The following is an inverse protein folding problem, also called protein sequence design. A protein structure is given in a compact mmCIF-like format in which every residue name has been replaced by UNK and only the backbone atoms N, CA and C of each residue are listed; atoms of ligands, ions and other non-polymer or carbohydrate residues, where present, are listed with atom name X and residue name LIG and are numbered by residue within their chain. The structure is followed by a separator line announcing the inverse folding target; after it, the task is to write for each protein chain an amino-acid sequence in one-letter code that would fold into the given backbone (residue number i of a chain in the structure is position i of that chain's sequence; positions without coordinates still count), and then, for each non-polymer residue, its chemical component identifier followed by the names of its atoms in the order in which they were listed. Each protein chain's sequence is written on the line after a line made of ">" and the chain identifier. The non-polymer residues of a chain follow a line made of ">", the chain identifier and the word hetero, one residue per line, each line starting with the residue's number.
data_IF_906597745499
#
_entry.id   IF_906597745499
#
_cell.length_a   1.000
_cell.length_b   1.000
_cell.length_c   1.000
_cell.angle_alpha   90.00
_cell.angle_beta   90.00
_cell.angle_gamma   90.00
#
_symmetry.space_group_name_H-M   'P 1'
#
loop_
_entity.id
_entity.type
_entity.pdbx_description
1 polymer ?
#
# COMPACT_ATOMS: atom_id res chain seq x y z
N UNK A 1 23.02 -29.20 39.76
CA UNK A 1 22.72 -28.19 39.43
C UNK A 1 23.64 -27.64 40.73
N UNK A 2 24.54 -27.21 40.55
CA UNK A 2 25.78 -26.70 42.33
C UNK A 2 24.52 -25.79 43.06
N UNK A 3 24.69 -25.20 44.50
CA UNK A 3 24.11 -24.44 44.97
C UNK A 3 24.32 -22.65 44.59
N UNK A 4 26.09 -22.74 44.27
CA UNK A 4 26.29 -21.75 43.83
C UNK A 4 25.40 -21.02 42.51
N UNK A 5 25.16 -22.51 41.20
CA UNK A 5 24.60 -22.00 40.34
C UNK A 5 23.40 -21.25 40.87
N UNK A 6 21.95 -21.49 41.29
CA UNK A 6 20.98 -21.07 41.99
C UNK A 6 20.79 -19.95 42.24
N UNK A 7 22.13 -19.90 43.00
CA UNK A 7 22.57 -18.37 43.75
C UNK A 7 22.83 -17.34 42.37
N UNK A 8 23.64 -17.45 41.28
CA UNK A 8 24.01 -16.55 40.57
C UNK A 8 22.16 -16.29 39.43
N UNK A 9 21.46 -17.22 39.66
CA UNK A 9 20.28 -16.95 39.03
C UNK A 9 19.10 -16.11 39.50
N UNK A 10 19.34 -16.12 40.78
CA UNK A 10 18.55 -15.64 41.73
C UNK A 10 19.38 -13.62 41.74
N UNK A 11 19.99 -13.92 41.53
CA UNK A 11 20.76 -12.72 41.98
C UNK A 11 20.34 -11.68 40.31
N UNK A 12 20.75 -12.65 39.33
CA UNK A 12 20.70 -11.84 38.17
C UNK A 12 19.09 -11.84 37.84
N UNK A 13 17.94 -12.31 38.33
CA UNK A 13 16.66 -12.63 38.11
C UNK A 13 16.24 -10.96 38.92
N UNK A 14 16.72 -10.80 40.46
CA UNK A 14 16.51 -9.70 40.90
C UNK A 14 17.01 -8.32 40.33
N UNK A 15 18.66 -8.46 39.36
CA UNK A 15 18.87 -7.28 38.97
C UNK A 15 18.26 -6.53 37.62
N UNK A 16 17.91 -7.44 37.41
CA UNK A 16 16.79 -7.57 35.79
C UNK A 16 15.41 -6.82 36.23
N UNK A 17 14.87 -7.24 37.70
CA UNK A 17 13.76 -7.15 37.92
C UNK A 17 13.56 -5.36 38.64
N UNK A 18 15.09 -5.44 39.43
CA UNK A 18 15.21 -4.14 39.76
C UNK A 18 15.41 -2.87 38.82
N UNK A 19 16.20 -3.31 37.76
CA UNK A 19 16.45 -2.93 36.59
C UNK A 19 15.18 -2.48 35.87
N UNK A 20 14.14 -3.37 35.27
CA UNK A 20 12.49 -2.97 34.97
C UNK A 20 11.83 -2.28 35.99
N UNK A 21 11.40 -2.64 37.24
CA UNK A 21 11.01 -1.30 37.74
C UNK A 21 11.61 0.07 38.10
N UNK A 22 13.17 0.03 38.04
CA UNK A 22 13.82 1.66 38.21
C UNK A 22 13.13 2.05 36.71
N UNK A 23 13.31 1.37 35.53
CA UNK A 23 13.07 1.75 34.25
C UNK A 23 11.52 2.14 33.91
N UNK A 24 11.09 1.35 34.63
CA UNK A 24 9.30 1.56 34.56
C UNK A 24 8.99 3.02 35.20
N UNK A 25 9.76 3.48 36.88
CA UNK A 25 9.16 4.38 37.30
C UNK A 25 10.60 5.26 37.95
N UNK A 26 10.91 6.06 36.93
CA UNK A 26 11.62 7.08 37.07
C UNK A 26 11.26 8.29 37.98
N UNK A 27 12.06 8.75 39.15
CA UNK A 27 11.70 9.44 39.99
C UNK A 27 11.71 11.42 39.81
N UNK A 28 10.18 11.50 38.86
CA UNK A 28 10.31 12.67 38.14
C UNK A 28 10.63 14.36 39.31
N UNK A 29 11.86 14.87 39.19
CA UNK A 29 11.84 16.34 39.65
C UNK A 29 11.43 17.41 38.56
N UNK A 30 10.29 17.84 38.75
CA UNK A 30 10.32 18.86 37.79
C UNK A 30 11.04 20.14 37.80
N UNK A 31 11.46 19.72 36.61
CA UNK A 31 11.41 21.43 35.20
C UNK A 31 11.65 20.73 33.61
N UNK A 32 10.52 20.49 33.17
CA UNK A 32 10.55 20.20 31.40
C UNK A 32 11.22 21.22 31.08
N UNK A 33 12.56 20.97 29.68
CA UNK A 33 12.43 21.25 28.06
C UNK A 33 11.30 20.12 27.03
N UNK A 34 10.74 20.30 25.98
CA UNK A 34 9.91 19.65 25.24
C UNK A 34 10.11 18.17 24.57
N UNK A 35 9.46 17.10 25.16
CA UNK A 35 9.39 15.96 24.15
C UNK A 35 10.31 15.17 24.84
N UNK A 36 10.22 13.92 25.45
CA UNK A 36 9.00 13.22 25.32
C UNK A 36 8.77 11.69 25.93
N UNK A 37 7.07 11.47 26.45
CA UNK A 37 6.74 10.38 27.33
C UNK A 37 5.87 9.59 26.62
N UNK A 38 6.77 8.34 26.41
CA UNK A 38 5.51 7.36 25.61
C UNK A 38 6.62 6.31 25.14
N UNK A 39 6.58 5.09 25.58
CA UNK A 39 7.52 3.79 24.99
C UNK A 39 8.53 4.14 23.99
N UNK A 40 10.07 3.87 24.41
CA UNK A 40 11.24 3.59 23.43
C UNK A 40 11.20 2.83 22.44
N UNK A 41 10.51 2.16 22.53
CA UNK A 41 10.01 1.31 21.27
C UNK A 41 8.63 1.19 20.66
N UNK A 42 7.79 2.74 20.54
CA UNK A 42 6.58 2.99 19.85
C UNK A 42 6.89 4.07 18.91
N UNK A 43 7.09 4.71 19.95
CA UNK A 43 7.40 6.34 19.50
C UNK A 43 8.50 6.15 18.48
N UNK A 44 9.53 5.38 18.44
CA UNK A 44 10.84 5.51 17.78
C UNK A 44 10.53 4.42 16.30
N UNK A 45 10.02 3.22 17.08
CA UNK A 45 9.31 2.35 15.56
C UNK A 45 8.08 3.05 14.23
N UNK A 46 7.76 4.22 15.27
CA UNK A 46 7.02 4.85 13.42
C UNK A 46 8.19 5.98 13.21
N UNK A 47 9.42 6.13 13.63
CA UNK A 47 10.41 6.73 12.84
C UNK A 47 11.28 5.83 12.34
N UNK A 48 10.92 4.69 12.11
CA UNK A 48 11.96 3.66 11.76
C UNK A 48 10.68 3.03 10.69
N UNK A 49 9.17 3.08 10.71
CA UNK A 49 8.75 3.01 9.27
C UNK A 49 8.73 4.09 8.54
N UNK A 50 8.95 5.38 9.08
CA UNK A 50 8.98 6.66 8.51
C UNK A 50 10.98 6.99 7.79
N UNK A 51 11.26 6.71 7.25
CA UNK A 51 11.64 6.11 5.74
C UNK A 51 12.75 4.64 6.22
N UNK A 52 11.95 4.08 5.40
CA UNK A 52 12.46 2.70 5.38
C UNK A 52 13.77 2.65 4.73
N UNK A 53 15.30 2.01 4.55
CA UNK A 53 16.54 2.38 3.65
C UNK A 53 15.87 1.68 2.64
N UNK A 54 15.05 1.13 2.52
CA UNK A 54 14.54 0.11 1.30
C UNK A 54 13.63 0.98 0.15
N UNK A 55 12.99 1.96 0.74
CA UNK A 55 12.13 3.00 -0.20
C UNK A 55 12.82 4.63 0.24
N UNK A 56 14.01 4.61 1.11
CA UNK A 56 14.62 6.11 0.94
C UNK A 56 14.80 6.31 -0.20
N UNK A 57 14.34 8.15 -0.54
CA UNK A 57 14.24 8.78 -1.45
C UNK A 57 15.71 9.05 -1.82
N UNK A 58 15.93 8.38 -3.36
CA UNK A 58 17.15 8.08 -3.79
C UNK A 58 17.93 9.18 -3.72
N UNK A 59 19.90 9.35 -3.02
CA UNK A 59 20.30 10.18 -2.50
C UNK A 59 20.78 11.47 -3.48
N UNK A 60 20.27 10.76 -4.65
CA UNK A 60 19.94 12.76 -6.05
C UNK A 60 18.72 13.29 -5.87
N UNK A 61 17.69 12.58 -5.62
CA UNK A 61 16.47 13.25 -4.68
C UNK A 61 16.40 14.14 -3.98
N UNK A 62 17.34 13.35 -2.95
CA UNK A 62 17.45 14.20 -1.14
C UNK A 62 18.32 15.20 -1.63
N UNK A 63 19.57 15.48 -2.53
CA UNK A 63 20.59 16.32 -3.16
C UNK A 63 19.42 17.19 -4.14
N UNK A 64 18.79 17.41 -4.97
CA UNK A 64 17.65 17.93 -5.66
C UNK A 64 17.14 18.78 -4.42
N UNK A 65 16.30 18.43 -3.79
CA UNK A 65 15.75 18.63 -2.40
C UNK A 65 16.03 19.89 -2.08
N UNK A 66 17.37 19.24 -0.92
CA UNK A 66 18.19 20.39 -0.98
C UNK A 66 18.82 21.56 -1.75
N UNK A 67 18.46 21.21 -2.71
CA UNK A 67 19.39 22.38 -3.58
C UNK A 67 18.24 23.43 -4.68
N UNK A 68 17.19 22.73 -4.63
CA UNK A 68 15.81 23.58 -5.23
C UNK A 68 14.51 23.52 -4.02
N UNK A 69 14.66 25.02 -3.32
CA UNK A 69 14.06 25.01 -2.52
C UNK A 69 12.74 23.93 -2.26
N UNK A 70 12.83 22.93 -0.95
CA UNK A 70 12.26 21.71 -1.00
C UNK A 70 10.74 21.50 -1.84
N UNK A 71 9.71 22.70 -1.68
CA UNK A 71 8.25 22.65 -1.85
C UNK A 71 7.59 22.66 -3.38
N UNK A 72 8.82 23.33 -4.28
CA UNK A 72 8.27 23.33 -5.70
C UNK A 72 8.93 22.37 -6.50
N UNK A 73 10.04 21.58 -5.79
CA UNK A 73 10.58 20.51 -6.84
C UNK A 73 9.46 19.05 -5.95
N UNK A 74 9.14 18.98 -4.67
CA UNK A 74 8.28 18.22 -4.36
C UNK A 74 7.02 18.04 -5.11
N UNK A 75 5.83 19.42 -5.17
CA UNK A 75 4.98 19.48 -6.11
C UNK A 75 5.04 19.39 -7.85
N UNK A 76 6.27 19.59 -8.39
CA UNK A 76 6.84 19.14 -9.81
C UNK A 76 6.85 17.86 -10.03
N UNK A 77 7.67 16.93 -9.09
CA UNK A 77 7.51 15.29 -8.88
C UNK A 77 6.03 14.76 -8.59
N UNK A 78 5.59 15.32 -7.72
CA UNK A 78 4.27 14.86 -7.06
C UNK A 78 2.94 15.11 -8.72
N UNK A 79 3.13 16.50 -9.37
CA UNK A 79 2.74 16.46 -10.59
C UNK A 79 2.93 15.39 -11.78
N UNK A 80 3.95 15.39 -11.88
CA UNK A 80 4.83 14.39 -13.08
C UNK A 80 4.14 12.77 -12.46
N UNK A 81 4.36 12.63 -11.53
CA UNK A 81 3.87 10.99 -11.00
C UNK A 81 2.73 11.02 -11.16
N UNK A 82 1.76 11.80 -10.45
CA UNK A 82 0.44 11.91 -10.40
C UNK A 82 -0.14 11.36 -12.23
N UNK A 83 0.34 12.24 -13.02
CA UNK A 83 0.11 12.85 -14.50
C UNK A 83 0.32 11.31 -15.02
N UNK A 84 1.45 10.73 -14.60
CA UNK A 84 2.09 9.27 -14.81
C UNK A 84 1.05 8.33 -14.95
N UNK A 85 0.63 7.63 -13.58
CA UNK A 85 -0.21 7.30 -13.06
C UNK A 85 -1.50 7.44 -13.92
N UNK A 86 -2.09 8.59 -13.56
CA UNK A 86 -3.30 8.64 -14.34
C UNK A 86 -3.17 8.71 -15.81
N UNK A 87 -2.28 8.86 -16.54
CA UNK A 87 -2.64 8.20 -18.04
C UNK A 87 -2.85 6.36 -18.37
N UNK A 88 -2.05 6.13 -17.27
CA UNK A 88 -2.07 4.29 -17.29
C UNK A 88 -3.65 3.67 -16.30
N UNK A 89 -3.61 4.34 -15.47
CA UNK A 89 -4.79 4.31 -14.78
C UNK A 89 -6.18 4.89 -14.30
N UNK A 90 -5.78 6.04 -15.64
CA UNK A 90 -7.26 6.87 -15.90
C UNK A 90 -8.75 6.58 -16.21
N UNK A 91 -9.58 6.80 -16.39
CA UNK A 91 -10.59 5.80 -16.31
C UNK A 91 -10.88 5.68 -17.78
N UNK A 92 -10.52 6.34 -18.97
CA UNK A 92 -10.40 5.71 -20.46
C UNK A 92 -9.20 4.48 -20.67
N UNK A 93 -8.35 3.94 -20.00
CA UNK A 93 -7.59 3.08 -19.72
C UNK A 93 -8.03 1.93 -19.18
N UNK A 94 -8.91 2.14 -18.24
CA UNK A 94 -9.64 1.53 -17.01
C UNK A 94 -10.76 1.01 -18.15
N UNK A 95 -11.71 1.30 -18.96
CA UNK A 95 -12.43 1.20 -19.76
C UNK A 95 -12.57 0.82 -20.81
N UNK A 96 -11.23 0.97 -21.37
CA UNK A 96 -10.81 0.76 -23.06
C UNK A 96 -9.81 -0.27 -22.77
N UNK A 97 -9.02 -0.68 -22.05
CA UNK A 97 -7.74 -1.65 -21.79
C UNK A 97 -8.19 -2.50 -20.65
N UNK A 98 -7.99 -2.16 -19.80
CA UNK A 98 -7.64 -2.34 -18.36
C UNK A 98 -8.96 -3.91 -17.97
N UNK A 99 -10.40 -3.17 -18.28
CA UNK A 99 -11.33 -4.06 -17.64
C UNK A 99 -11.13 -5.38 -18.45
N UNK A 100 -11.00 -5.59 -19.81
CA UNK A 100 -11.07 -6.72 -20.24
C UNK A 100 -9.60 -8.01 -19.79
N UNK A 101 -8.68 -6.99 -19.40
CA UNK A 101 -7.40 -7.47 -18.61
C UNK A 101 -7.42 -8.09 -17.32
N UNK A 102 -8.40 -7.27 -16.58
CA UNK A 102 -8.95 -7.72 -15.24
C UNK A 102 -9.26 -8.80 -15.40
N UNK A 103 -10.83 -8.55 -16.12
CA UNK A 103 -11.64 -9.93 -16.40
C UNK A 103 -10.78 -11.29 -16.43
N UNK A 104 -10.17 -11.53 -18.08
CA UNK A 104 -9.44 -12.22 -18.11
C UNK A 104 -8.37 -12.90 -17.06
N UNK A 105 -7.70 -11.96 -16.14
CA UNK A 105 -6.42 -12.46 -15.25
C UNK A 105 -7.69 -13.29 -13.95
N UNK A 106 -8.46 -12.23 -14.08
CA UNK A 106 -9.50 -12.99 -12.37
C UNK A 106 -10.12 -14.56 -13.01
N UNK A 107 -10.39 -14.38 -14.18
CA UNK A 107 -11.08 -15.98 -14.65
C UNK A 107 -9.82 -16.89 -14.69
N UNK A 108 -8.78 -16.45 -14.89
CA UNK A 108 -7.44 -17.50 -14.90
C UNK A 108 -7.58 -18.13 -14.10
N UNK A 109 -7.16 -16.99 -12.38
CA UNK A 109 -6.58 -17.55 -11.57
C UNK A 109 -8.04 -18.17 -10.85
N UNK A 110 -8.69 -17.96 -11.18
CA UNK A 110 -10.22 -18.38 -10.04
C UNK A 110 -10.58 -19.61 -10.67
N UNK A 111 -10.12 -19.83 -11.66
CA UNK A 111 -9.72 -21.27 -12.27
C UNK A 111 -9.25 -22.25 -12.10
N UNK A 112 -8.17 -21.44 -11.74
CA UNK A 112 -6.70 -22.40 -11.26
C UNK A 112 -7.08 -22.98 -9.82
N UNK A 113 -7.43 -21.59 -8.93
CA UNK A 113 -7.65 -21.81 -7.35
C UNK A 113 -8.84 -22.63 -7.26
N UNK A 114 -9.69 -22.96 -7.81
CA UNK A 114 -11.17 -24.01 -7.88
C UNK A 114 -10.48 -25.70 -7.95
N UNK A 115 -9.50 -25.41 -8.56
CA UNK A 115 -8.63 -27.14 -8.32
C UNK A 115 -7.85 -27.26 -7.50
N UNK A 116 -7.58 -26.51 -6.43
CA UNK A 116 -6.39 -26.52 -5.53
C UNK A 116 -6.93 -27.07 -4.52
N UNK A 117 -8.07 -27.20 -4.38
CA UNK A 117 -8.91 -28.08 -2.74
C UNK A 117 -8.31 -26.75 -1.49
N UNK A 118 -7.23 -26.30 -1.22
CA UNK A 118 -7.64 -24.99 -0.27
C UNK A 118 -6.18 -24.47 -0.51
N UNK A 119 -6.45 -23.15 -0.27
CA UNK A 119 -5.92 -21.81 -1.05
C UNK A 119 -5.90 -20.69 0.03
N UNK A 120 -4.48 -20.12 -0.33
CA UNK A 120 -4.30 -19.11 0.95
C UNK A 120 -4.53 -17.96 -0.32
N UNK A 121 -5.86 -17.15 0.37
CA UNK A 121 -6.36 -16.35 -0.64
C UNK A 121 -5.58 -14.76 -0.80
N UNK A 122 -5.01 -14.64 0.75
CA UNK A 122 -3.33 -13.59 0.02
C UNK A 122 -3.15 -13.48 -0.57
N UNK A 123 -2.20 -14.54 -0.31
CA UNK A 123 -0.82 -15.03 -0.79
C UNK A 123 -1.22 -14.98 -2.51
N UNK A 124 -1.77 -15.86 -3.12
CA UNK A 124 -2.61 -16.38 -4.21
C UNK A 124 -2.85 -14.98 -4.97
N UNK A 125 -3.51 -14.00 -4.44
CA UNK A 125 -4.37 -12.55 -5.12
C UNK A 125 -3.21 -11.85 -4.88
N UNK A 126 -2.35 -11.84 -3.84
CA UNK A 126 -1.05 -10.98 -3.73
C UNK A 126 -0.12 -11.31 -5.37
N UNK A 127 -0.07 -12.56 -5.41
CA UNK A 127 0.84 -13.03 -6.94
C UNK A 127 -0.25 -12.91 -7.87
N UNK A 128 -1.25 -12.70 -8.16
CA UNK A 128 -2.06 -12.70 -9.18
C UNK A 128 -2.27 -10.60 -9.64
N UNK A 129 -2.39 -9.75 -8.69
CA UNK A 129 -1.65 -8.48 -8.44
C UNK A 129 -0.81 -8.17 -8.75
N UNK A 130 0.33 -8.91 -8.47
CA UNK A 130 2.35 -8.73 -9.05
C UNK A 130 1.85 -9.28 -10.67
N UNK A 131 1.76 -9.96 -10.67
CA UNK A 131 1.35 -10.62 -12.44
C UNK A 131 0.75 -9.28 -13.25
N UNK A 132 -0.51 -8.83 -12.65
CA UNK A 132 -1.24 -7.99 -13.84
C UNK A 132 -0.04 -6.67 -13.62
N UNK A 133 0.42 -6.09 -12.39
CA UNK A 133 0.54 -4.29 -11.65
C UNK A 133 2.36 -4.99 -13.15
N UNK A 134 2.99 -5.95 -12.96
CA UNK A 134 4.02 -6.18 -14.01
C UNK A 134 4.01 -6.11 -15.36
N UNK A 135 2.96 -6.42 -15.70
CA UNK A 135 2.54 -6.66 -17.40
C UNK A 135 2.21 -5.23 -17.19
N UNK A 136 1.09 -4.53 -16.90
CA UNK A 136 0.70 -3.01 -16.76
C UNK A 136 1.91 -2.30 -16.71
N UNK A 137 3.22 -2.63 -15.88
CA UNK A 137 4.47 -1.51 -15.87
C UNK A 137 5.31 -2.00 -17.15
N UNK A 138 5.62 -3.21 -17.47
CA UNK A 138 6.90 -3.64 -18.25
C UNK A 138 6.39 -4.54 -19.60
N UNK A 139 4.77 -4.45 -19.64
CA UNK A 139 4.61 -5.53 -21.04
C UNK A 139 4.59 -6.44 -20.85
N UNK A 140 3.94 -7.40 -21.74
CA UNK A 140 3.33 -8.55 -21.97
C UNK A 140 4.62 -9.75 -22.10
N UNK A 141 6.01 -9.36 -22.35
CA UNK A 141 6.97 -10.13 -22.72
C UNK A 141 7.71 -10.35 -21.06
N UNK A 142 7.56 -9.58 -20.21
CA UNK A 142 8.26 -9.70 -18.61
C UNK A 142 7.66 -11.18 -18.22
N UNK A 143 6.79 -11.94 -18.71
CA UNK A 143 6.46 -13.20 -17.96
C UNK A 143 7.17 -14.32 -18.72
N UNK A 144 7.81 -13.83 -19.86
CA UNK A 144 9.01 -15.10 -20.14
C UNK A 144 10.01 -15.26 -19.77
N UNK A 145 10.81 -14.30 -18.46
CA UNK A 145 11.56 -14.93 -18.15
C UNK A 145 11.30 -16.28 -17.04
N UNK A 146 12.37 -16.80 -16.70
CA UNK A 146 12.51 -18.10 -16.10
C UNK A 146 11.85 -18.12 -14.35
N UNK A 147 11.69 -17.31 -14.31
CA UNK A 147 11.86 -16.99 -12.99
C UNK A 147 10.20 -16.37 -12.75
N UNK A 148 9.64 -16.93 -11.12
CA UNK A 148 8.50 -16.99 -10.93
C UNK A 148 8.47 -15.13 -10.11
N UNK A 149 8.36 -14.18 -10.92
CA UNK A 149 8.46 -12.53 -10.97
C UNK A 149 7.20 -12.79 -9.71
N UNK A 150 6.49 -12.53 -10.34
CA UNK A 150 5.15 -12.57 -9.40
C UNK A 150 5.08 -13.07 -7.88
N UNK A 151 5.90 -13.94 -7.55
CA UNK A 151 6.29 -14.31 -6.55
C UNK A 151 7.18 -13.47 -5.60
N UNK A 152 8.48 -12.95 -6.82
CA UNK A 152 9.49 -12.55 -6.30
C UNK A 152 9.13 -10.75 -5.77
N UNK A 153 7.99 -10.38 -6.37
CA UNK A 153 7.47 -9.20 -6.40
C UNK A 153 6.47 -9.27 -4.98
N UNK A 154 5.56 -9.91 -4.69
CA UNK A 154 4.90 -10.04 -3.81
C UNK A 154 5.72 -10.41 -2.55
N UNK A 155 6.75 -11.23 -2.53
CA UNK A 155 7.86 -11.60 -1.54
C UNK A 155 8.22 -10.24 -1.34
N UNK A 156 8.98 -9.58 -1.76
CA UNK A 156 9.17 -8.40 -1.57
C UNK A 156 8.51 -6.90 -0.92
N UNK A 157 7.04 -7.35 -1.80
CA UNK A 157 6.04 -6.44 -1.22
C UNK A 157 5.73 -6.73 0.42
N UNK A 158 5.64 -8.36 0.86
CA UNK A 158 5.58 -8.35 2.39
C UNK A 158 6.59 -8.52 2.70
N UNK A 159 7.70 -8.58 2.43
CA UNK A 159 9.11 -7.99 3.21
C UNK A 159 9.09 -6.72 3.84
N UNK A 160 8.79 -5.53 2.48
CA UNK A 160 8.90 -4.61 3.28
C UNK A 160 8.13 -3.49 4.78
N UNK A 161 7.04 -4.53 4.83
CA UNK A 161 6.15 -4.66 5.69
C UNK A 161 6.42 -5.43 7.06
N UNK A 162 7.87 -5.96 6.89
CA UNK A 162 8.72 -7.22 7.93
C UNK A 162 9.39 -6.05 9.35
N UNK A 163 9.55 -6.65 10.26
CA UNK A 163 10.83 -6.44 10.77
C UNK A 163 11.67 -5.77 9.95
N UNK A 164 12.17 -4.96 10.32
CA UNK A 164 13.43 -4.33 9.48
C UNK A 164 14.81 -4.56 9.36
N UNK A 165 15.28 -5.85 9.80
CA UNK A 165 16.03 -6.77 10.22
C UNK A 165 17.19 -7.73 9.24
N UNK A 166 18.33 -7.22 9.07
CA UNK A 166 18.75 -8.26 7.43
C UNK A 166 19.75 -8.52 8.19
N UNK A 167 19.32 -10.24 8.76
CA UNK A 167 20.11 -11.05 8.79
C UNK A 167 19.89 -12.39 7.92
N UNK A 168 20.29 -13.17 7.70
CA UNK A 168 20.39 -14.45 6.47
C UNK A 168 19.10 -15.10 7.53
N UNK A 169 18.14 -15.48 6.87
CA UNK A 169 16.77 -16.39 7.13
C UNK A 169 15.49 -15.29 8.01
N UNK A 170 16.26 -13.71 8.15
CA UNK A 170 14.78 -13.01 8.00
C UNK A 170 13.79 -12.76 6.83
N UNK A 171 12.41 -11.98 6.74
CA UNK A 171 11.62 -12.05 5.77
C UNK A 171 12.25 -10.78 5.21
N UNK A 172 12.63 -9.91 5.58
CA UNK A 172 13.54 -8.47 5.57
C UNK A 172 14.80 -9.03 4.60
N UNK A 173 15.81 -9.93 5.53
CA UNK A 173 16.81 -10.36 4.41
C UNK A 173 16.71 -10.64 2.80
N UNK A 174 15.61 -11.72 2.92
CA UNK A 174 14.57 -12.41 1.61
C UNK A 174 14.20 -10.91 0.75
N UNK A 175 13.70 -10.17 1.17
CA UNK A 175 13.11 -8.76 0.89
C UNK A 175 13.96 -8.14 0.14
N UNK A 176 15.39 -7.51 0.80
CA UNK A 176 16.55 -7.22 0.18
C UNK A 176 17.28 -7.52 -1.15
N UNK A 177 17.30 -8.96 -0.80
CA UNK A 177 17.65 -10.11 -2.90
C UNK A 177 16.73 -9.37 -3.72
N UNK A 178 14.75 -10.03 -3.18
CA UNK A 178 14.05 -9.78 -4.06
C UNK A 178 14.42 -8.31 -4.94
N UNK A 179 14.44 -7.53 -4.07
CA UNK A 179 14.50 -6.05 -4.43
C UNK A 179 15.80 -5.62 -5.54
N UNK A 180 17.28 -6.41 -4.95
CA UNK A 180 18.19 -6.33 -5.84
C UNK A 180 18.12 -7.03 -7.30
N UNK A 181 17.32 -7.93 -7.24
CA UNK A 181 16.77 -8.76 -8.24
C UNK A 181 15.78 -8.03 -9.37
N UNK A 182 14.93 -7.60 -8.41
CA UNK A 182 13.68 -6.79 -9.33
C UNK A 182 14.19 -5.26 -10.21
N UNK A 183 15.34 -4.84 -9.25
CA UNK A 183 15.97 -3.78 -9.93
C UNK A 183 16.86 -4.09 -10.93
N UNK A 184 17.60 -5.08 -11.00
CA UNK A 184 18.47 -5.36 -12.07
C UNK A 184 17.47 -5.69 -13.34
N UNK A 185 16.31 -6.88 -13.26
CA UNK A 185 15.78 -6.67 -14.31
C UNK A 185 14.87 -5.49 -14.90
N UNK A 186 14.27 -4.80 -14.20
CA UNK A 186 13.93 -3.46 -14.45
C UNK A 186 14.98 -2.76 -15.04
N UNK A 187 16.15 -2.46 -14.67
CA UNK A 187 17.61 -2.15 -15.59
C UNK A 187 17.75 -2.19 -16.68
N UNK A 188 17.51 -3.61 -16.83
CA UNK A 188 17.89 -4.40 -18.13
C UNK A 188 17.26 -4.22 -19.09
N UNK A 189 15.67 -4.52 -18.61
CA UNK A 189 14.57 -4.30 -19.63
C UNK A 189 14.56 -2.38 -19.93
N UNK A 190 14.90 -1.53 -18.93
CA UNK A 190 14.86 0.10 -19.39
C UNK A 190 16.01 0.56 -20.74
N UNK A 191 17.34 -0.25 -20.18
CA UNK A 191 18.30 0.01 -21.40
C UNK A 191 17.88 -1.24 -22.47
N UNK A 192 17.34 -2.35 -22.67
CA UNK A 192 16.65 -2.34 -23.55
C UNK A 192 15.65 -1.56 -24.74
N UNK A 193 15.08 -1.03 -23.97
CA UNK A 193 14.09 0.16 -24.12
C UNK A 193 14.53 1.29 -24.74
N UNK A 194 15.80 1.93 -24.05
CA UNK A 194 16.45 3.02 -24.66
C UNK A 194 17.10 2.58 -26.04
N UNK A 195 17.31 1.51 -26.09
CA UNK A 195 18.64 0.97 -27.54
C UNK A 195 17.66 0.49 -28.47
N UNK A 196 16.27 0.16 -28.54
CA UNK A 196 15.03 -0.34 -29.43
C UNK A 196 14.07 1.06 -29.50
N UNK A 197 14.02 2.19 -29.77
CA UNK A 197 12.76 3.11 -29.20
C UNK A 197 11.59 2.66 -30.39
N UNK A 198 11.97 1.87 -31.64
CA UNK A 198 11.31 1.65 -32.75
C UNK A 198 9.78 0.65 -32.41
N UNK A 199 10.19 -0.14 -31.37
CA UNK A 199 9.13 -1.15 -30.60
C UNK A 199 8.08 -0.62 -29.78
N UNK A 200 7.22 0.22 -29.98
CA UNK A 200 6.85 0.78 -29.23
C UNK A 200 5.11 -0.06 -28.62
N UNK A 201 5.02 -0.80 -27.15
CA UNK A 201 4.47 -1.30 -26.77
C UNK A 201 3.31 -0.49 -25.36
N UNK A 202 3.50 0.52 -25.58
CA UNK A 202 2.52 2.17 -25.01
C UNK A 202 2.28 1.38 -23.40
N UNK A 203 2.98 0.90 -22.89
CA UNK A 203 3.27 0.84 -21.61
C UNK A 203 4.35 1.57 -20.50
N UNK A 204 4.40 1.74 -19.14
CA UNK A 204 5.05 2.78 -18.25
C UNK A 204 6.50 2.96 -18.70
N UNK A 205 7.36 1.59 -19.06
CA UNK A 205 8.66 1.91 -19.42
C UNK A 205 8.61 2.96 -20.80
N UNK A 206 8.25 2.72 -21.96
CA UNK A 206 7.75 3.52 -22.91
C UNK A 206 7.71 5.26 -22.35
N UNK A 207 6.80 5.54 -21.86
CA UNK A 207 6.35 6.57 -21.42
C UNK A 207 7.98 7.40 -20.28
N UNK A 208 8.57 6.25 -19.73
CA UNK A 208 9.63 6.73 -18.72
C UNK A 208 10.69 7.05 -20.02
N UNK A 209 10.78 5.82 -20.76
CA UNK A 209 12.54 6.62 -21.95
C UNK A 209 11.71 7.95 -22.66
N UNK A 210 10.80 7.90 -22.73
CA UNK A 210 10.63 9.72 -23.28
C UNK A 210 10.65 10.37 -22.75
N UNK A 211 10.46 10.31 -21.19
CA UNK A 211 10.15 11.51 -20.78
C UNK A 211 11.66 11.82 -19.95
N UNK A 212 12.72 10.41 -19.62
CA UNK A 212 13.87 10.58 -19.35
C UNK A 212 14.78 11.52 -20.32
N UNK A 213 14.38 11.34 -21.61
CA UNK A 213 14.98 12.71 -22.63
C UNK A 213 14.73 14.53 -22.72
N UNK A 214 13.43 14.12 -21.78
CA UNK A 214 12.66 15.69 -21.44
C UNK A 214 13.20 16.56 -20.54
N UNK A 215 13.07 15.84 -19.05
CA UNK A 215 13.16 16.34 -18.16
C UNK A 215 14.14 15.69 -17.43
N UNK A 216 15.11 17.01 -17.02
CA UNK A 216 16.24 17.28 -16.03
C UNK A 216 16.13 16.34 -14.71
N UNK A 217 14.91 15.89 -13.54
CA UNK A 217 15.00 15.32 -12.68
C UNK A 217 14.70 13.69 -13.17
N UNK A 218 14.43 13.36 -14.12
CA UNK A 218 14.14 12.00 -14.40
C UNK A 218 15.35 11.22 -14.58
N UNK A 219 15.72 10.33 -13.61
CA UNK A 219 17.42 9.36 -13.83
C UNK A 219 16.54 7.94 -13.79
N UNK A 220 17.74 7.33 -14.26
CA UNK A 220 17.22 5.76 -14.46
C UNK A 220 16.70 5.41 -12.76
N UNK A 221 17.26 5.75 -11.75
CA UNK A 221 17.20 5.05 -10.29
C UNK A 221 15.61 5.84 -10.12
N UNK A 222 15.18 7.00 -10.40
CA UNK A 222 13.74 7.55 -10.11
C UNK A 222 12.86 7.12 -10.80
N UNK A 223 12.85 6.39 -12.08
CA UNK A 223 12.38 5.65 -12.81
C UNK A 223 11.95 4.19 -11.98
N UNK A 224 13.09 3.64 -11.66
CA UNK A 224 13.09 2.22 -10.54
C UNK A 224 12.28 2.62 -9.39
N UNK A 225 12.78 3.61 -8.76
CA UNK A 225 11.90 4.41 -7.36
C UNK A 225 10.61 4.34 -7.34
N UNK A 226 9.93 5.26 -8.63
CA UNK A 226 8.07 5.02 -9.01
C UNK A 226 7.95 3.51 -9.30
N UNK A 227 8.05 2.97 -9.89
CA UNK A 227 7.98 1.77 -10.58
C UNK A 227 7.95 0.58 -9.32
N UNK A 228 8.78 0.67 -8.36
CA UNK A 228 9.36 0.16 -7.22
C UNK A 228 8.10 0.09 -6.14
N UNK A 229 7.63 1.81 -6.17
CA UNK A 229 7.12 2.41 -5.47
C UNK A 229 5.23 1.78 -6.04
N UNK A 230 5.00 2.09 -7.12
CA UNK A 230 3.85 1.37 -8.29
C UNK A 230 3.59 0.14 -7.75
N UNK A 231 4.51 -1.17 -7.52
CA UNK A 231 4.47 -2.43 -6.92
C UNK A 231 3.87 -2.70 -5.98
N UNK A 232 4.56 -2.31 -5.34
CA UNK A 232 4.19 -1.96 -3.29
C UNK A 232 2.68 -1.36 -3.33
N UNK A 233 2.51 -0.23 -4.11
CA UNK A 233 1.07 0.54 -3.79
C UNK A 233 -0.39 -0.72 -4.41
N UNK A 234 0.23 -1.22 -5.37
CA UNK A 234 -0.98 -2.21 -6.33
C UNK A 234 -1.18 -3.25 -5.13
N UNK A 235 -0.06 -3.68 -5.34
CA UNK A 235 0.26 -5.60 -4.48
C UNK A 235 -0.49 -5.37 -3.24
N UNK A 236 0.28 -5.03 -2.39
CA UNK A 236 -0.51 -4.67 -0.74
C UNK A 236 -1.87 -4.45 -0.80
N UNK A 237 -2.09 -2.97 -1.12
CA UNK A 237 -3.85 -2.69 -0.85
C UNK A 237 -4.60 -3.28 -1.60
N UNK A 238 -4.48 -3.79 -3.06
CA UNK A 238 -5.40 -5.17 -3.62
C UNK A 238 -5.45 -5.99 -3.32
N UNK A 239 -4.64 -7.07 -2.61
CA UNK A 239 -4.65 -8.27 -2.06
C UNK A 239 -4.70 -8.50 -0.84
N UNK A 240 -4.82 -7.03 0.00
CA UNK A 240 -5.56 -7.28 1.26
C UNK A 240 -7.23 -6.76 1.54
N UNK A 241 -7.24 -5.59 0.31
CA UNK A 241 -8.89 -5.89 0.39
C UNK A 241 -9.95 -7.03 -0.05
N UNK A 242 -9.13 -7.72 -0.60
CA UNK A 242 -9.58 -9.02 -1.64
C UNK A 242 -9.90 -9.87 -0.47
N UNK A 243 -8.61 -10.43 0.17
CA UNK A 243 -8.60 -10.85 1.58
C UNK A 243 -9.23 -11.15 2.51
N UNK A 244 -9.68 -9.53 3.01
CA UNK A 244 -10.77 -9.19 3.54
C UNK A 244 -12.27 -9.44 2.93
N UNK A 245 -12.26 -9.62 1.42
CA UNK A 245 -13.28 -10.10 1.04
C UNK A 245 -14.14 -10.99 1.32
N UNK A 246 -13.08 -11.78 1.45
CA UNK A 246 -13.19 -13.16 1.32
C UNK A 246 -13.68 -13.77 2.23
N UNK A 247 -12.77 -13.12 3.56
CA UNK A 247 -13.25 -13.09 5.28
C UNK A 247 -14.56 -12.91 5.36
N UNK A 248 -15.41 -11.84 4.98
CA UNK A 248 -16.20 -11.53 4.91
C UNK A 248 -17.32 -11.84 4.49
N UNK A 249 -16.99 -13.13 2.82
CA UNK A 249 -17.96 -13.13 2.61
C UNK A 249 -18.08 -14.87 3.39
N UNK A 250 -17.31 -15.28 4.00
CA UNK A 250 -17.14 -16.39 4.71
C UNK A 250 -17.93 -16.11 6.01
N UNK A 251 -17.97 -14.91 6.84
CA UNK A 251 -18.62 -14.70 8.10
C UNK A 251 -19.96 -14.35 7.59
N UNK A 252 -20.78 -14.10 6.47
CA UNK A 252 -21.73 -13.10 6.25
C UNK A 252 -22.33 -13.95 4.99
N UNK A 253 -22.96 -15.04 4.70
CA UNK A 253 -23.12 -16.01 3.51
C UNK A 253 -24.62 -14.92 2.80
N UNK A 254 -24.97 -14.36 3.34
CA UNK A 254 -26.00 -13.57 2.79
C UNK A 254 -25.90 -12.50 2.00
N UNK A 255 -24.48 -12.07 2.28
CA UNK A 255 -24.08 -11.03 1.05
C UNK A 255 -23.68 -11.70 0.09
N UNK A 256 -23.32 -12.79 0.25
CA UNK A 256 -22.88 -14.03 -1.33
C UNK A 256 -24.08 -13.93 -1.94
N UNK A 257 -24.96 -14.30 -1.46
CA UNK A 257 -26.05 -14.40 -2.04
C UNK A 257 -26.70 -13.25 -3.01
N UNK A 258 -26.74 -12.10 -2.27
CA UNK A 258 -26.90 -10.62 -2.59
C UNK A 258 -26.57 -10.37 -3.96
N UNK A 259 -24.91 -10.64 -3.93
CA UNK A 259 -24.08 -10.62 -5.37
C UNK A 259 -24.62 -11.10 -6.32
N UNK A 260 -24.84 -12.62 -5.86
CA UNK A 260 -25.00 -13.57 -6.63
C UNK A 260 -26.62 -13.43 -7.80
N UNK A 261 -27.52 -12.86 -7.00
CA UNK A 261 -28.87 -12.32 -7.37
C UNK A 261 -28.11 -11.26 -7.96
N UNK A 262 -27.77 -10.34 -8.07
CA UNK A 262 -27.50 -8.91 -8.69
C UNK A 262 -26.80 -9.16 -9.88
N UNK A 263 -25.69 -10.44 -9.85
CA UNK A 263 -24.71 -10.70 -11.21
C UNK A 263 -25.46 -11.88 -11.87
N UNK A 264 -26.73 -12.62 -11.55
CA UNK A 264 -27.22 -13.32 -12.31
C UNK A 264 -28.97 -12.68 -13.06
N UNK A 265 -29.38 -11.49 -12.82
CA UNK A 265 -29.90 -10.59 -13.05
C UNK A 265 -29.21 -10.10 -14.36
N UNK A 266 -27.54 -9.91 -13.91
CA UNK A 266 -26.85 -8.78 -15.25
C UNK A 266 -26.89 -10.45 -16.27
N UNK A 267 -26.12 -11.77 -16.22
CA UNK A 267 -26.18 -12.61 -17.21
C UNK A 267 -27.23 -12.54 -18.19
N UNK A 268 -28.42 -12.79 -17.39
CA UNK A 268 -30.17 -13.17 -18.20
C UNK A 268 -30.20 -11.80 -18.94
N UNK A 269 -29.74 -10.41 -18.69
CA UNK A 269 -29.98 -9.78 -19.70
C UNK A 269 -29.09 -9.47 -21.27
N UNK A 270 -27.80 -10.38 -20.57
CA UNK A 270 -26.53 -10.46 -21.84
C UNK A 270 -27.60 -11.54 -23.28
N UNK A 271 -27.39 -11.16 -24.40
CA UNK A 271 -27.28 -12.04 -25.29
C UNK A 271 -26.10 -13.09 -25.47
N UNK A 272 -25.15 -13.14 -25.17
CA UNK A 272 -23.98 -13.82 -25.20
C UNK A 272 -23.45 -13.59 -23.56
N UNK A 273 -23.58 -15.24 -22.88
CA UNK A 273 -22.90 -15.12 -21.67
C UNK A 273 -22.05 -14.98 -21.35
N UNK A 274 -21.14 -15.22 -22.64
CA UNK A 274 -19.69 -15.23 -22.33
C UNK A 274 -18.83 -14.48 -23.31
N UNK A 275 -20.01 -12.94 -23.19
CA UNK A 275 -19.39 -11.46 -23.68
C UNK A 275 -18.35 -10.81 -22.79
N UNK A 276 -17.21 -10.55 -22.76
CA UNK A 276 -16.56 -9.36 -21.93
C UNK A 276 -17.16 -8.86 -21.45
N UNK A 277 -17.12 -8.62 -19.98
CA UNK A 277 -17.96 -7.50 -19.40
C UNK A 277 -17.63 -6.05 -19.99
N UNK A 278 -18.87 -5.53 -19.94
CA UNK A 278 -18.83 -4.07 -20.56
C UNK A 278 -18.92 -3.18 -18.98
N UNK A 279 -18.37 -1.79 -19.81
CA UNK A 279 -17.77 -0.34 -18.86
C UNK A 279 -19.91 -0.15 -18.46
N UNK A 280 -20.61 -0.26 -18.62
CA UNK A 280 -22.15 0.40 -18.25
C UNK A 280 -22.35 -1.00 -17.57
N UNK A 281 -22.24 -2.34 -17.90
CA UNK A 281 -22.67 -3.71 -16.89
C UNK A 281 -21.97 -3.60 -15.33
N UNK A 282 -20.50 -2.94 -15.40
CA UNK A 282 -19.37 -2.62 -14.04
C UNK A 282 -19.96 -1.13 -13.64
N UNK A 283 -20.76 -0.31 -13.88
CA UNK A 283 -20.83 0.78 -13.76
C UNK A 283 -22.77 0.13 -13.13
N UNK A 284 -23.65 -0.28 -13.57
CA UNK A 284 -24.82 -1.23 -12.86
C UNK A 284 -24.65 -2.01 -11.97
N UNK A 285 -23.65 -2.55 -11.36
CA UNK A 285 -23.10 -3.55 -9.85
C UNK A 285 -23.20 -2.70 -8.83
N UNK A 286 -24.58 -1.93 -8.49
CA UNK A 286 -24.65 -1.39 -7.46
C UNK A 286 -24.62 -2.20 -5.92
N UNK A 287 -25.09 -3.46 -5.70
CA UNK A 287 -24.40 -3.74 -4.49
C UNK A 287 -23.31 -4.35 -4.46
N UNK A 288 -22.51 -4.51 -5.54
CA UNK A 288 -21.33 -4.72 -5.50
C UNK A 288 -20.44 -3.68 -5.31
N UNK A 289 -20.84 -2.29 -5.70
CA UNK A 289 -20.40 -0.77 -4.93
C UNK A 289 -20.24 -1.23 -3.51
N UNK A 290 -21.64 -1.27 -3.04
CA UNK A 290 -22.07 -1.19 -1.78
C UNK A 290 -20.88 -2.17 -0.70
N UNK A 291 -20.77 -3.61 -1.04
CA UNK A 291 -19.62 -4.14 -0.68
C UNK A 291 -18.62 -3.90 -0.40
N UNK A 292 -17.92 -3.28 -2.03
CA UNK A 292 -16.57 -2.98 -2.01
C UNK A 292 -16.16 -1.57 -0.93
N UNK A 293 -16.68 -0.70 -0.85
CA UNK A 293 -17.23 0.27 0.32
C UNK A 293 -16.64 -0.06 1.36
N UNK A 294 -17.84 -1.15 1.85
CA UNK A 294 -18.02 -1.68 2.97
C UNK A 294 -16.65 -2.25 3.94
N UNK A 295 -16.11 -2.78 2.40
CA UNK A 295 -14.66 -3.73 2.84
C UNK A 295 -13.78 -2.67 3.02
N UNK A 296 -13.97 -1.64 2.11
CA UNK A 296 -12.98 -0.77 2.31
C UNK A 296 -12.95 0.14 3.66
N UNK A 297 -14.32 0.50 3.62
CA UNK A 297 -14.48 1.19 5.19
C UNK A 297 -14.29 -0.30 6.57
N UNK A 298 -14.38 -0.77 6.64
CA UNK A 298 -13.84 -2.02 7.77
C UNK A 298 -12.58 -2.22 7.59
N UNK A 299 -11.62 -2.72 6.65
CA UNK A 299 -10.94 -3.09 6.55
C UNK A 299 -9.92 -2.05 6.66
N UNK A 300 -9.72 -0.59 6.32
CA UNK A 300 -8.85 0.46 6.79
C UNK A 300 -7.63 0.10 5.73
N UNK A 301 -7.41 -0.34 5.00
CA UNK A 301 -5.62 -1.10 4.46
C UNK A 301 -5.01 0.00 4.29
N UNK A 302 -5.37 1.48 4.42
CA UNK A 302 -4.35 2.18 4.62
C UNK A 302 -4.58 3.24 5.60
N UNK A 303 -4.03 3.04 7.18
CA UNK A 303 -4.77 3.58 8.48
C UNK A 303 -4.51 4.87 8.69
N UNK A 304 -3.71 5.60 7.87
CA UNK A 304 -3.22 7.12 7.68
C UNK A 304 -2.23 7.60 6.66
N UNK A 305 -2.49 8.79 6.45
CA UNK A 305 -1.43 9.68 5.83
C UNK A 305 -0.80 10.44 6.81
N UNK A 306 0.77 10.51 6.35
CA UNK A 306 1.83 12.00 7.17
C UNK A 306 1.70 13.07 6.34
N UNK A 307 1.50 14.04 7.16
CA UNK A 307 1.14 14.83 6.75
C UNK A 307 2.51 16.38 7.58
N UNK A 308 3.39 16.88 7.04
CA UNK A 308 3.97 17.78 7.90
C UNK A 308 3.59 19.50 7.05
N UNK A 309 3.75 19.97 8.66
CA UNK A 309 3.49 21.56 8.84
C UNK A 309 4.02 22.58 8.17
N UNK A 310 3.77 22.92 6.92
CA UNK A 310 4.73 24.01 6.31
C UNK A 310 4.74 24.93 6.82
N UNK A 311 3.66 25.91 7.81
CA UNK A 311 3.79 26.92 8.46
C UNK A 311 2.97 26.66 9.81
N UNK A 312 3.15 27.48 10.96
CA UNK A 312 2.43 27.71 11.82
C UNK A 312 0.86 27.55 11.87
N UNK A 313 -0.24 26.49 12.07
CA UNK A 313 -1.27 26.69 11.76
C UNK A 313 -2.19 26.51 13.78
N UNK A 314 -3.25 27.73 13.36
CA UNK A 314 -4.30 27.54 14.62
C UNK A 314 -5.24 26.55 13.65
N UNK A 315 -5.50 25.33 14.66
CA UNK A 315 -6.43 24.36 14.56
C UNK A 315 -7.10 24.07 15.67
N UNK A 316 -8.49 24.14 15.48
CA UNK A 316 -9.09 23.78 16.85
C UNK A 316 -8.43 24.19 18.31
N UNK A 317 -7.93 25.47 18.05
CA UNK A 317 -7.62 25.94 19.31
C UNK A 317 -6.09 25.46 20.36
N UNK A 318 -5.25 24.34 19.05
CA UNK A 318 -3.93 24.58 19.44
C UNK A 318 -3.31 24.97 18.57
N UNK A 319 -2.39 25.41 18.91
CA UNK A 319 -1.01 25.61 17.43
C UNK A 319 -0.19 24.73 17.04
N UNK A 320 0.03 24.05 15.86
CA UNK A 320 0.53 23.00 15.39
C UNK A 320 1.50 23.88 14.80
N UNK A 321 2.94 23.64 15.22
CA UNK A 321 3.68 24.65 15.11
C UNK A 321 4.77 23.91 13.87
N UNK A 322 5.73 24.43 12.77
CA UNK A 322 6.10 23.80 11.85
C UNK A 322 7.44 23.12 12.36
N UNK A 323 7.41 22.01 11.42
CA UNK A 323 7.53 20.60 11.82
C UNK A 323 7.51 19.37 12.55
N UNK A 324 5.84 19.63 13.03
CA UNK A 324 5.49 18.12 13.43
C UNK A 324 4.93 17.99 12.56
N UNK A 325 4.91 16.02 12.30
CA UNK A 325 4.35 15.12 11.70
C UNK A 325 3.23 14.76 12.00
N UNK A 326 2.52 14.97 11.39
CA UNK A 326 0.94 14.91 11.64
C UNK A 326 0.45 13.34 11.07
N UNK A 327 -0.62 12.84 11.82
CA UNK A 327 -0.58 11.06 11.15
C UNK A 327 -2.75 11.59 11.31
N UNK A 328 -3.32 11.55 10.01
CA UNK A 328 -4.69 11.29 9.77
C UNK A 328 -4.84 10.05 9.38
N UNK A 329 -5.61 9.77 10.88
CA UNK A 329 -6.52 8.54 10.87
C UNK A 329 -7.28 8.12 10.00
N UNK A 330 -7.80 7.31 9.27
CA UNK A 330 -8.67 7.29 7.94
C UNK A 330 -9.94 6.26 9.20
N UNK A 331 -9.52 5.35 9.70
CA UNK A 331 -9.85 4.44 10.88
C UNK A 331 -11.04 5.12 11.72
N UNK A 332 -10.10 6.91 11.92
CA UNK A 332 -11.49 7.34 13.43
C UNK A 332 -12.82 8.03 12.22
N UNK A 333 -12.88 8.07 10.96
CA UNK A 333 -13.39 8.98 10.08
C UNK A 333 -14.61 7.87 9.88
N UNK A 334 -14.19 6.71 10.13
CA UNK A 334 -14.94 5.66 9.57
C UNK A 334 -15.65 4.89 10.56
N UNK A 335 -15.77 5.43 12.18
CA UNK A 335 -16.49 5.48 13.32
C UNK A 335 -17.67 5.88 13.07
N UNK A 336 -18.17 4.55 14.04
CA UNK A 336 -19.69 5.06 14.72
C UNK A 336 -20.59 6.17 14.63
N UNK A 337 -19.69 6.89 15.38
CA UNK A 337 -20.03 8.19 15.75
C UNK A 337 -20.53 9.27 14.84
N UNK A 338 -19.62 9.60 14.26
CA UNK A 338 -19.78 10.03 12.92
C UNK A 338 -20.72 9.58 11.83
N UNK A 339 -20.59 8.01 11.33
CA UNK A 339 -21.79 8.02 10.80
C UNK A 339 -23.35 7.65 11.36
N UNK A 340 -23.40 7.26 12.69
CA UNK A 340 -24.88 7.08 12.83
C UNK A 340 -26.03 8.52 12.85
N UNK A 341 -24.99 9.91 12.45
CA UNK A 341 -25.72 11.04 12.52
C UNK A 341 -26.03 11.47 11.00
N UNK A 342 -25.67 10.42 9.78
CA UNK A 342 -25.48 10.80 8.50
C UNK A 342 -26.95 9.73 8.16
N UNK A 343 -26.86 8.69 8.40
CA UNK A 343 -28.04 7.68 8.04
C UNK A 343 -29.58 7.92 8.58
N UNK A 344 -29.46 8.84 9.49
CA UNK A 344 -31.17 9.49 10.09
C UNK A 344 -31.49 10.04 8.76
N UNK A 345 -31.05 9.95 7.49
CA UNK A 345 -31.82 10.57 6.33
C UNK A 345 -30.88 10.02 5.16
N UNK A 346 -30.94 8.50 5.20
CA UNK A 346 -30.89 7.70 3.88
C UNK A 346 -31.22 6.43 4.07
N UNK A 347 -32.52 5.74 2.54
CA UNK A 347 -33.12 4.93 3.12
C UNK A 347 -32.28 3.36 2.80
N UNK A 348 -31.03 3.79 2.24
CA UNK A 348 -29.81 3.08 1.98
C UNK A 348 -28.71 3.45 2.47
N UNK A 349 -27.75 2.56 3.21
CA UNK A 349 -27.17 3.14 4.57
C UNK A 349 -25.72 3.79 3.32
N UNK A 350 -25.87 4.44 2.62
CA UNK A 350 -24.07 4.95 1.23
C UNK A 350 -24.70 6.47 1.82
N UNK A 351 -23.48 7.22 2.38
CA UNK A 351 -23.49 8.30 2.55
C UNK A 351 -23.14 9.09 1.53
N UNK A 352 -23.63 9.76 1.04
CA UNK A 352 -23.84 10.60 -0.60
C UNK A 352 -22.60 11.35 -0.07
N UNK A 353 -22.40 11.98 1.08
CA UNK A 353 -21.60 13.20 1.84
C UNK A 353 -20.46 12.56 2.51
N UNK A 354 -19.20 12.67 1.58
CA UNK A 354 -18.38 12.30 2.64
C UNK A 354 -18.20 13.35 4.51
N UNK A 355 -17.90 12.09 5.19
CA UNK A 355 -17.22 12.74 6.61
C UNK A 355 -16.54 13.81 7.08
N UNK A 356 -17.05 14.60 7.66
CA UNK A 356 -15.53 15.58 8.03
C UNK A 356 -14.16 14.92 8.43
N UNK A 357 -13.28 15.13 8.10
CA UNK A 357 -11.78 14.63 8.06
C UNK A 357 -11.37 14.95 9.74
N UNK A 358 -11.36 14.14 10.35
CA UNK A 358 -11.11 13.94 12.01
C UNK A 358 -9.42 14.11 12.19
N UNK A 359 -9.25 14.56 12.77
CA UNK A 359 -7.40 14.93 13.17
C UNK A 359 -7.37 14.53 14.37
N UNK A 360 -6.82 13.53 14.36
CA UNK A 360 -5.51 13.00 15.91
C UNK A 360 -4.51 13.81 15.93
N UNK A 361 -4.75 14.86 17.40
CA UNK A 361 -3.23 15.17 17.45
C UNK A 361 -2.74 14.23 18.77
N UNK A 362 -1.81 13.50 18.40
CA UNK A 362 -1.32 12.33 19.39
C UNK A 362 -0.83 12.84 20.74
N UNK A 363 -1.94 13.39 21.76
CA UNK A 363 -1.33 13.55 23.09
C UNK A 363 -2.28 13.00 24.22
N UNK A 364 -2.44 12.19 24.95
CA UNK A 364 -2.94 12.30 26.48
C UNK A 364 -1.45 11.97 27.21
#
# INVERSE_FOLDING_TARGET
>A
MSQVGLCVVSVVTILISQWLYKWRNPKCNGVRPPGSMGLPFIGETFQLLIPNYSLDLHPFIKKIIEKYNNQLLCALIHKYVRGSYLNFFGVDRLRTKLLPEIETTVRINMHRWSTQGTTDAKKETANMVAIFAAKTLFGHDFEKSSDDIGITIAGFVEGLLSFPLNIPGTKFYKCMKDKDKLEKVIRAKLKERIACPEEKKGDFLDQAVKDLNTDFFLTENFILSIIVGALFATVESISTAIALSFKLFAEHPWVVEDLVAEHDILLKNRENKESPLTWDEYKSMTVTMHVINEVLRLGNVAPGILRKTLKDINYNGATEFTRVLEWLSGSRVSSCQTYRQTLKNSPVGVCRKGPPITKLVLWK
#
